data_IF_712207396974
#
_entry.id   IF_712207396974
#
_cell.length_a   1.000
_cell.length_b   1.000
_cell.length_c   1.000
_cell.angle_alpha   90.00
_cell.angle_beta   90.00
_cell.angle_gamma   90.00
#
_symmetry.space_group_name_H-M   'P 1'
#
loop_
_entity.id
_entity.type
_entity.pdbx_description
1 polymer ?
#
# COMPACT_ATOMS: atom_id res chain seq x y z
N UNK A 1 -24.48 30.72 -25.06
CA UNK A 1 -25.53 30.38 -25.01
C UNK A 1 -24.91 29.17 -24.54
N UNK A 2 -25.85 29.07 -22.91
CA UNK A 2 -25.50 28.17 -22.15
C UNK A 2 -26.17 26.65 -22.42
N UNK A 3 -25.39 26.05 -22.74
CA UNK A 3 -25.89 24.32 -23.41
C UNK A 3 -26.88 23.84 -21.84
N UNK A 4 -27.74 23.72 -22.23
CA UNK A 4 -28.68 22.94 -20.91
C UNK A 4 -28.33 21.71 -20.83
N UNK A 5 -27.93 21.06 -20.29
CA UNK A 5 -27.54 19.48 -20.35
C UNK A 5 -29.18 18.82 -19.97
N UNK A 6 -29.47 18.08 -21.02
CA UNK A 6 -30.58 17.24 -21.13
C UNK A 6 -30.72 16.52 -20.14
N UNK A 7 -32.13 16.34 -19.41
CA UNK A 7 -32.53 15.86 -18.64
C UNK A 7 -32.56 14.32 -18.02
N UNK A 8 -31.76 13.63 -19.16
CA UNK A 8 -31.70 12.47 -19.40
C UNK A 8 -29.98 12.39 -18.88
N UNK A 9 -29.54 13.50 -19.37
CA UNK A 9 -27.86 13.06 -18.88
C UNK A 9 -27.47 13.75 -17.67
N UNK A 10 -28.31 14.64 -17.44
CA UNK A 10 -28.31 14.37 -15.53
C UNK A 10 -28.74 13.71 -14.91
N UNK A 11 -29.67 13.05 -15.34
CA UNK A 11 -30.23 11.71 -13.81
C UNK A 11 -28.98 10.54 -14.61
N UNK A 12 -28.66 10.37 -15.66
CA UNK A 12 -27.55 8.95 -15.98
C UNK A 12 -26.03 9.83 -14.96
N UNK A 13 -25.77 10.72 -14.76
CA UNK A 13 -24.62 11.14 -14.24
C UNK A 13 -24.91 11.42 -13.09
N UNK A 14 -25.89 11.39 -12.25
CA UNK A 14 -26.28 11.14 -10.95
C UNK A 14 -26.34 9.39 -10.67
N UNK A 15 -26.68 8.75 -11.48
CA UNK A 15 -26.97 7.61 -11.30
C UNK A 15 -25.37 6.97 -11.22
N UNK A 16 -24.50 7.02 -11.96
CA UNK A 16 -23.26 6.91 -12.44
C UNK A 16 -22.64 7.55 -10.90
N UNK A 17 -22.46 8.69 -10.29
CA UNK A 17 -22.01 9.15 -9.23
C UNK A 17 -22.38 7.99 -7.87
N UNK A 18 -23.84 7.64 -8.61
CA UNK A 18 -24.39 6.93 -6.88
C UNK A 18 -23.75 5.35 -6.96
N UNK A 19 -23.54 4.82 -8.47
CA UNK A 19 -23.02 3.31 -8.51
C UNK A 19 -21.26 3.54 -8.10
N UNK A 20 -21.10 4.85 -8.55
CA UNK A 20 -19.43 4.86 -7.94
C UNK A 20 -19.13 5.11 -6.62
N UNK A 21 -20.42 5.45 -5.43
CA UNK A 21 -20.23 5.73 -4.23
C UNK A 21 -20.59 4.23 -3.57
N UNK A 22 -21.21 3.52 -4.11
CA UNK A 22 -21.15 1.86 -4.31
C UNK A 22 -20.38 0.44 -4.53
N UNK A 23 -19.19 1.06 -4.69
CA UNK A 23 -18.49 0.36 -5.09
C UNK A 23 -16.98 0.74 -4.43
N UNK A 24 -16.66 -0.49 -3.61
CA UNK A 24 -15.78 -0.81 -3.20
C UNK A 24 -14.17 -0.34 -4.02
N UNK A 25 -13.38 1.02 -3.77
CA UNK A 25 -12.25 1.39 -4.25
C UNK A 25 -11.01 0.63 -3.84
N UNK A 26 -10.16 0.11 -4.52
CA UNK A 26 -9.38 -0.71 -4.49
C UNK A 26 -7.68 0.39 -4.39
N UNK A 27 -6.72 0.34 -3.56
CA UNK A 27 -5.81 0.84 -3.88
C UNK A 27 -4.23 -0.12 -3.94
N UNK A 28 -3.72 0.09 -5.15
CA UNK A 28 -2.78 -1.03 -4.36
C UNK A 28 -1.30 -0.41 -4.76
N UNK A 29 -0.41 -0.60 -3.52
CA UNK A 29 0.50 -0.07 -2.98
C UNK A 29 1.97 -1.55 -3.53
N UNK A 30 2.49 -1.01 -4.52
CA UNK A 30 3.44 -1.60 -5.03
C UNK A 30 5.24 -0.96 -4.75
N UNK A 31 6.18 -1.43 -4.77
CA UNK A 31 7.54 -1.12 -4.44
C UNK A 31 8.51 -1.35 -5.14
N UNK A 32 9.20 -0.69 -5.77
CA UNK A 32 10.54 -0.75 -6.58
C UNK A 32 11.74 -0.05 -5.70
N UNK A 33 13.16 -0.63 -6.64
CA UNK A 33 14.68 -0.61 -6.43
C UNK A 33 15.26 -1.21 -5.18
N UNK A 34 14.42 -1.33 -3.81
CA UNK A 34 15.08 -1.99 -3.14
C UNK A 34 13.76 -2.73 -2.17
N UNK A 35 14.12 -3.58 -1.23
CA UNK A 35 13.01 -3.88 -0.04
C UNK A 35 13.33 -2.93 1.26
N UNK A 36 12.60 -2.47 2.01
CA UNK A 36 12.77 -1.81 3.34
C UNK A 36 12.15 -0.52 3.30
N UNK A 37 11.60 -0.08 1.67
CA UNK A 37 11.10 1.35 1.44
C UNK A 37 9.63 1.87 2.23
N UNK A 38 9.26 1.02 2.75
CA UNK A 38 8.57 1.93 4.00
C UNK A 38 6.79 1.45 3.01
N UNK A 39 7.20 0.65 2.64
CA UNK A 39 5.55 0.22 1.82
C UNK A 39 4.42 0.27 2.54
N UNK A 40 4.56 -0.41 3.77
CA UNK A 40 3.76 -0.58 5.22
C UNK A 40 3.01 0.58 5.73
N UNK A 41 4.34 1.61 6.04
CA UNK A 41 3.82 3.22 6.41
C UNK A 41 3.13 3.56 5.59
N UNK A 42 3.81 3.44 4.17
CA UNK A 42 2.99 4.44 3.07
C UNK A 42 1.33 4.16 2.92
N UNK A 43 1.23 2.79 3.12
CA UNK A 43 -0.39 2.18 3.35
C UNK A 43 -0.81 2.40 3.74
N UNK A 44 -0.40 2.40 5.08
CA UNK A 44 -1.13 3.19 6.41
C UNK A 44 -1.25 4.33 6.64
N UNK A 45 -0.50 4.88 5.93
CA UNK A 45 -0.80 6.01 5.93
C UNK A 45 -1.65 7.20 4.80
N UNK A 46 -1.67 6.26 3.88
CA UNK A 46 -2.59 6.64 2.70
C UNK A 46 -4.11 6.03 3.49
N UNK A 47 -4.17 4.85 4.23
CA UNK A 47 -5.36 4.27 4.53
C UNK A 47 -6.02 5.59 6.16
N UNK A 48 -4.77 5.98 6.74
CA UNK A 48 -5.31 7.52 7.83
C UNK A 48 -5.45 8.53 6.96
N UNK A 49 -4.91 8.68 5.65
CA UNK A 49 -5.14 10.29 5.08
C UNK A 49 -7.10 10.10 4.45
N UNK A 50 -7.13 8.82 4.25
CA UNK A 50 -9.07 8.43 3.95
C UNK A 50 -9.84 8.31 5.01
N UNK A 51 -9.33 8.20 6.15
CA UNK A 51 -10.26 7.95 7.33
C UNK A 51 -10.18 9.16 7.71
N UNK A 52 -9.38 10.79 7.33
CA UNK A 52 -9.61 12.05 7.81
C UNK A 52 -10.86 12.40 7.11
N UNK A 53 -11.41 11.98 5.95
CA UNK A 53 -12.74 12.01 5.60
C UNK A 53 -13.70 11.19 5.88
N UNK A 54 -13.81 10.54 6.72
CA UNK A 54 -14.53 9.59 7.03
C UNK A 54 -15.05 8.30 6.56
N UNK A 55 -14.21 7.61 5.54
CA UNK A 55 -13.82 6.53 4.95
C UNK A 55 -13.95 5.48 5.58
N UNK A 56 -15.11 4.26 5.33
CA UNK A 56 -14.40 3.22 6.40
C UNK A 56 -13.23 2.60 5.75
N UNK A 57 -12.08 1.94 6.00
CA UNK A 57 -10.52 1.38 4.85
C UNK A 57 -10.44 0.56 5.92
N UNK A 58 -9.90 -0.34 5.06
CA UNK A 58 -9.19 -1.81 5.74
C UNK A 58 -7.88 -2.24 4.65
N UNK A 59 -7.11 -3.17 4.88
CA UNK A 59 -5.85 -2.95 3.96
C UNK A 59 -5.65 -4.56 4.42
N UNK A 60 -4.63 -4.70 3.12
CA UNK A 60 -4.25 -6.29 3.14
C UNK A 60 -2.73 -6.28 2.65
N UNK A 61 -2.46 -7.05 3.06
CA UNK A 61 -0.70 -7.80 2.51
C UNK A 61 -0.75 -9.26 2.35
N UNK A 62 0.05 -8.60 0.84
CA UNK A 62 0.46 -9.68 -0.11
C UNK A 62 1.70 -10.03 -0.01
N UNK A 63 2.12 -11.35 0.59
CA UNK A 63 3.46 -11.71 1.07
C UNK A 63 3.88 -13.03 0.08
N UNK A 64 4.95 -12.54 -0.77
CA UNK A 64 5.43 -13.40 -2.23
C UNK A 64 6.35 -14.57 -2.17
N UNK A 65 6.55 -14.89 -0.59
CA UNK A 65 6.87 -15.84 -0.25
C UNK A 65 5.89 -17.10 -0.19
N UNK A 66 6.54 -18.73 -0.40
CA UNK A 66 5.67 -19.60 -0.03
C UNK A 66 5.69 -20.37 1.08
N UNK A 67 5.61 -19.99 2.23
CA UNK A 67 5.75 -19.84 3.35
C UNK A 67 3.87 -19.78 3.80
N UNK A 68 2.90 -20.74 4.26
CA UNK A 68 2.00 -20.57 4.58
C UNK A 68 1.45 -19.38 5.36
N UNK A 69 2.21 -18.93 6.31
CA UNK A 69 1.86 -17.64 7.38
C UNK A 69 3.46 -17.65 7.80
N UNK A 70 3.56 -16.26 8.96
CA UNK A 70 5.24 -16.28 8.91
C UNK A 70 5.36 -16.60 9.97
N UNK A 71 4.37 -17.66 10.76
CA UNK A 71 4.86 -18.29 11.78
C UNK A 71 6.12 -19.07 12.05
N UNK A 72 6.40 -20.01 11.19
CA UNK A 72 7.83 -20.34 11.01
C UNK A 72 9.14 -19.05 10.65
N UNK A 73 9.15 -18.39 9.70
CA UNK A 73 9.91 -17.22 9.66
C UNK A 73 11.18 -16.86 10.61
N UNK A 74 11.96 -16.58 10.25
CA UNK A 74 13.01 -16.27 11.79
C UNK A 74 12.56 -14.65 11.53
N UNK A 75 12.88 -13.59 12.71
CA UNK A 75 12.55 -12.47 13.07
C UNK A 75 14.07 -12.02 12.39
N UNK A 76 14.78 -12.43 12.78
CA UNK A 76 16.14 -12.22 11.87
C UNK A 76 16.27 -11.44 10.29
N UNK A 77 15.52 -12.64 9.79
CA UNK A 77 15.76 -12.55 8.11
C UNK A 77 14.24 -11.43 7.65
N UNK A 78 12.96 -11.78 8.34
CA UNK A 78 11.59 -11.10 7.65
C UNK A 78 11.25 -9.71 9.18
N UNK A 79 11.77 -9.42 10.07
CA UNK A 79 11.30 -8.66 11.18
C UNK A 79 10.44 -9.40 12.35
N UNK A 80 10.15 -8.73 12.91
CA UNK A 80 8.75 -9.13 13.77
C UNK A 80 7.50 -10.11 12.88
N UNK A 81 7.31 -11.25 13.35
CA UNK A 81 5.86 -11.58 13.69
C UNK A 81 4.74 -10.95 14.26
N UNK A 82 4.21 -10.37 13.91
CA UNK A 82 2.34 -9.79 14.23
C UNK A 82 1.45 -10.93 14.56
N UNK A 83 1.03 -10.71 15.57
CA UNK A 83 -0.39 -12.01 16.18
C UNK A 83 -1.22 -11.35 15.79
N UNK A 84 -2.33 -11.35 15.30
CA UNK A 84 -3.46 -10.55 15.07
C UNK A 84 -4.52 -11.29 16.52
N UNK A 85 -5.83 -10.36 16.68
CA UNK A 85 -6.38 -11.22 17.85
C UNK A 85 -7.08 -12.17 17.39
N UNK A 86 -7.46 -12.83 15.93
CA UNK A 86 -7.83 -13.82 15.90
C UNK A 86 -6.68 -15.39 15.52
N UNK A 87 -5.66 -14.89 15.92
CA UNK A 87 -4.68 -15.71 16.42
C UNK A 87 -3.77 -16.21 15.51
N UNK A 88 -3.99 -15.16 13.94
CA UNK A 88 -2.98 -15.48 13.15
C UNK A 88 -1.32 -14.41 13.38
N UNK A 89 -0.09 -15.61 12.89
CA UNK A 89 0.64 -15.31 12.95
C UNK A 89 1.69 -14.57 11.24
N UNK A 90 1.58 -13.43 11.31
CA UNK A 90 1.32 -12.65 10.25
C UNK A 90 2.74 -11.51 9.83
N UNK A 91 3.22 -11.54 8.80
CA UNK A 91 3.94 -10.22 8.47
C UNK A 91 3.15 -9.22 9.60
N UNK A 92 4.43 -7.83 9.92
CA UNK A 92 4.43 -6.96 10.53
C UNK A 92 3.90 -5.79 10.20
N UNK A 93 3.93 -5.57 8.85
CA UNK A 93 3.23 -4.62 8.31
C UNK A 93 1.48 -4.42 8.66
N UNK A 94 1.02 -5.78 9.04
CA UNK A 94 -0.37 -5.29 9.84
C UNK A 94 -0.62 -4.82 10.95
N UNK A 95 0.74 -4.81 11.74
CA UNK A 95 0.99 -4.37 13.34
C UNK A 95 0.78 -3.03 12.15
N UNK A 96 1.51 -2.40 11.29
CA UNK A 96 1.24 -0.64 11.02
C UNK A 96 0.16 -0.54 10.95
N UNK A 97 -0.87 -1.35 10.04
CA UNK A 97 -2.09 -0.77 9.69
C UNK A 97 -2.83 -0.97 10.54
N UNK A 98 -2.97 -1.88 11.71
CA UNK A 98 -3.95 -1.92 13.23
C UNK A 98 -3.80 -0.61 13.90
N UNK A 99 -1.94 0.11 13.94
CA UNK A 99 -1.78 0.95 14.75
C UNK A 99 -2.51 2.08 13.71
N UNK A 100 -2.19 2.52 12.82
CA UNK A 100 -2.60 3.81 11.93
C UNK A 100 -3.97 3.85 11.70
N UNK A 101 -4.92 2.67 11.61
CA UNK A 101 -6.47 2.39 11.24
C UNK A 101 -7.46 2.95 12.64
N UNK A 102 -6.42 2.45 13.70
CA UNK A 102 -7.36 2.27 14.96
C UNK A 102 -8.29 0.98 15.21
N UNK A 103 -7.56 -0.14 14.17
CA UNK A 103 -9.09 -1.11 13.58
C UNK A 103 -8.04 -2.33 14.10
N UNK A 104 -8.56 -3.33 14.48
CA UNK A 104 -8.35 -4.95 14.18
C UNK A 104 -8.60 -5.33 12.99
N UNK A 105 -7.13 -6.10 12.43
CA UNK A 105 -7.41 -6.55 11.06
C UNK A 105 -7.05 -7.97 10.89
N UNK A 106 -7.85 -8.84 10.51
CA UNK A 106 -7.69 -10.60 10.60
C UNK A 106 -7.06 -10.77 9.83
N UNK A 107 -6.84 -12.53 10.00
CA UNK A 107 -5.59 -13.11 9.66
C UNK A 107 -5.89 -13.35 8.10
N UNK A 108 -6.93 -13.05 7.49
CA UNK A 108 -7.29 -12.96 6.32
C UNK A 108 -7.10 -12.23 5.18
N UNK A 109 -6.80 -11.82 5.74
CA UNK A 109 -5.95 -9.90 5.27
C UNK A 109 -4.45 -9.99 5.02
N UNK A 110 -3.81 -11.51 6.04
CA UNK A 110 -2.24 -11.70 4.74
C UNK A 110 -2.88 -12.88 3.97
N UNK A 111 -2.08 -12.48 2.44
CA UNK A 111 -1.79 -13.09 1.48
C UNK A 111 -0.88 -13.83 1.35
N UNK A 112 -0.94 -15.09 1.33
CA UNK A 112 0.49 -15.47 0.74
C UNK A 112 0.64 -16.31 -0.57
N UNK A 113 1.56 -16.57 -1.39
CA UNK A 113 1.91 -17.69 -2.04
C UNK A 113 1.66 -18.76 -2.27
N UNK A 114 2.14 -19.09 -0.34
CA UNK A 114 1.79 -20.73 -0.17
C UNK A 114 0.25 -20.67 0.10
N UNK A 115 -0.65 -19.68 0.75
CA UNK A 115 -1.84 -20.24 0.77
C UNK A 115 -2.43 -20.01 -0.73
N UNK A 116 -2.38 -19.18 -1.28
CA UNK A 116 -2.45 -19.21 -2.89
C UNK A 116 -2.41 -20.62 -3.62
N UNK A 117 -1.63 -21.24 -3.80
CA UNK A 117 -1.21 -22.59 -4.49
C UNK A 117 -1.87 -23.63 -3.55
N UNK A 118 -1.77 -23.57 -2.39
CA UNK A 118 -2.57 -24.51 -1.43
C UNK A 118 -4.00 -24.58 -2.21
N UNK A 119 -4.44 -23.33 -1.52
CA UNK A 119 -6.02 -23.50 -2.40
C UNK A 119 -6.18 -24.15 -3.63
N UNK A 120 -5.41 -23.48 -4.56
CA UNK A 120 -5.48 -23.99 -5.49
C UNK A 120 -5.17 -25.15 -6.29
N UNK A 121 -4.30 -25.85 -5.60
CA UNK A 121 -4.25 -27.26 -5.42
C UNK A 121 -5.06 -28.31 -4.70
N UNK A 122 -5.34 -27.92 -3.46
CA UNK A 122 -6.78 -28.48 -2.96
C UNK A 122 -7.95 -28.32 -3.54
N UNK A 123 -8.46 -27.41 -4.64
CA UNK A 123 -9.23 -26.72 -5.79
C UNK A 123 -9.22 -28.32 -6.72
N UNK A 124 -8.12 -28.51 -7.04
CA UNK A 124 -8.03 -29.42 -8.31
C UNK A 124 -8.05 -30.68 -7.82
N UNK A 125 -7.08 -31.22 -6.72
CA UNK A 125 -7.73 -32.49 -6.07
C UNK A 125 -8.95 -32.99 -6.01
N UNK A 126 -9.53 -31.94 -5.51
CA UNK A 126 -11.47 -32.42 -5.11
C UNK A 126 -12.08 -32.33 -7.01
N UNK A 127 -11.65 -32.34 -7.75
CA UNK A 127 -12.02 -32.33 -8.91
C UNK A 127 -12.95 -30.49 -9.34
N UNK A 128 -12.32 -29.53 -9.19
CA UNK A 128 -13.65 -27.90 -8.99
C UNK A 128 -13.31 -27.46 -10.28
N UNK A 129 -11.89 -28.03 -10.97
CA UNK A 129 -11.94 -27.35 -12.26
C UNK A 129 -12.39 -28.37 -13.87
N UNK A 130 -12.75 -29.46 -12.95
CA UNK A 130 -13.60 -30.22 -14.19
C UNK A 130 -12.76 -30.69 -15.25
N UNK A 131 -11.92 -31.33 -15.29
CA UNK A 131 -10.54 -31.55 -15.87
C UNK A 131 -10.18 -30.97 -17.31
N UNK A 132 -10.47 -29.27 -16.65
CA UNK A 132 -9.64 -28.37 -17.03
C UNK A 132 -7.89 -28.44 -16.39
N UNK A 133 -6.83 -28.11 -17.54
CA UNK A 133 -5.77 -27.99 -17.32
C UNK A 133 -5.38 -26.32 -15.92
N UNK A 134 -4.80 -27.24 -15.15
CA UNK A 134 -4.98 -25.73 -14.29
C UNK A 134 -3.60 -24.94 -14.28
N UNK A 135 -3.31 -24.04 -14.34
CA UNK A 135 -2.19 -22.76 -14.88
C UNK A 135 -2.08 -21.83 -14.00
N UNK A 136 -1.17 -21.01 -14.22
CA UNK A 136 -1.09 -20.24 -13.25
C UNK A 136 -1.91 -18.80 -13.72
N UNK A 137 -1.75 -18.65 -14.90
CA UNK A 137 -3.20 -17.34 -15.33
C UNK A 137 -4.03 -18.23 -16.13
N UNK A 138 -5.75 -18.53 -15.82
CA UNK A 138 -5.82 -18.11 -15.18
C UNK A 138 -6.20 -18.03 -13.36
N UNK A 139 -6.19 -19.38 -13.45
CA UNK A 139 -6.24 -20.27 -11.70
C UNK A 139 -6.12 -19.73 -10.38
N UNK A 140 -4.53 -19.41 -10.65
CA UNK A 140 -3.85 -18.57 -9.67
C UNK A 140 -4.53 -16.97 -9.57
N UNK A 141 -4.15 -16.43 -10.52
CA UNK A 141 -4.96 -14.95 -10.19
C UNK A 141 -6.23 -15.00 -10.26
N UNK A 142 -7.36 -15.98 -10.41
CA UNK A 142 -8.50 -15.65 -9.96
C UNK A 142 -8.75 -15.99 -8.39
N UNK A 143 -7.71 -17.05 -7.78
CA UNK A 143 -7.87 -17.19 -6.16
C UNK A 143 -6.79 -16.29 -5.66
N UNK A 144 -6.27 -15.27 -6.09
CA UNK A 144 -6.02 -14.05 -5.76
C UNK A 144 -7.07 -12.91 -5.60
N UNK A 145 -7.67 -12.37 -6.89
CA UNK A 145 -8.33 -11.72 -6.99
C UNK A 145 -9.58 -11.94 -5.56
N UNK A 146 -9.96 -13.07 -6.05
CA UNK A 146 -10.99 -13.86 -5.15
C UNK A 146 -10.48 -13.73 -3.36
N UNK A 147 -9.65 -13.72 -3.03
CA UNK A 147 -9.20 -13.28 -1.84
C UNK A 147 -9.32 -11.93 -1.53
N UNK A 148 -8.75 -11.11 -2.69
CA UNK A 148 -8.69 -9.91 -2.28
C UNK A 148 -10.36 -8.97 -2.46
N UNK A 149 -11.29 -9.63 -3.12
CA UNK A 149 -12.66 -9.13 -3.53
C UNK A 149 -13.12 -10.00 -1.87
N UNK A 150 -12.98 -10.99 -1.28
CA UNK A 150 -13.55 -11.06 -0.26
C UNK A 150 -13.33 -10.53 1.14
N UNK A 151 -12.35 -9.56 1.53
CA UNK A 151 -11.67 -8.89 2.38
C UNK A 151 -12.84 -7.29 2.17
N UNK A 152 -13.46 -7.22 0.79
CA UNK A 152 -14.28 -5.93 0.36
C UNK A 152 -15.84 -6.54 1.10
N UNK A 153 -16.02 -6.35 2.41
CA UNK A 153 -17.29 -6.82 2.81
C UNK A 153 -17.89 -5.23 2.51
N UNK A 154 -19.21 -5.64 2.91
CA UNK A 154 -20.06 -4.11 3.17
C UNK A 154 -19.57 -3.59 4.44
N UNK A 155 -19.53 -2.05 3.59
CA UNK A 155 -19.30 -1.03 4.92
C UNK A 155 -17.72 -0.56 4.38
N UNK A 156 -17.14 -1.34 3.92
CA UNK A 156 -15.91 -0.95 3.41
C UNK A 156 -15.48 0.11 2.04
N UNK A 157 -15.32 1.36 2.47
CA UNK A 157 -15.11 2.23 1.08
C UNK A 157 -13.91 2.00 0.40
N UNK A 158 -12.62 1.85 1.29
CA UNK A 158 -11.56 1.53 0.69
C UNK A 158 -10.57 0.05 0.91
N UNK A 159 -10.01 -1.37 -0.03
CA UNK A 159 -9.20 -1.62 0.50
C UNK A 159 -7.51 -1.47 0.18
N UNK A 160 -6.45 -1.33 0.86
CA UNK A 160 -5.15 -0.81 0.38
C UNK A 160 -4.89 -2.59 -0.02
N UNK A 161 -3.90 -2.26 -0.61
CA UNK A 161 -3.14 -3.57 -1.26
C UNK A 161 -2.03 -3.21 -1.24
N UNK A 162 -1.22 -4.06 -0.15
CA UNK A 162 -0.10 -4.01 -0.48
C UNK A 162 0.85 -4.73 -1.21
N UNK A 163 1.57 -4.80 -1.92
CA UNK A 163 2.14 -6.05 -2.75
C UNK A 163 3.40 -6.45 -2.41
N UNK A 164 4.06 -7.52 -1.50
CA UNK A 164 5.35 -7.69 -0.92
C UNK A 164 6.44 -7.58 -2.04
N UNK A 165 7.71 -7.61 -1.66
CA UNK A 165 8.54 -7.93 -2.66
C UNK A 165 8.83 -6.25 -3.58
N UNK A 166 9.44 -6.58 -4.60
CA UNK A 166 10.08 -5.43 -5.44
C UNK A 166 9.24 -5.87 -6.97
N UNK A 167 9.17 -4.63 -7.86
CA UNK A 167 8.91 -4.69 -9.11
C UNK A 167 9.76 -5.37 -9.89
N UNK A 168 9.46 -6.38 -10.31
CA UNK A 168 10.57 -7.05 -11.21
C UNK A 168 11.07 -8.44 -11.12
N UNK A 169 10.70 -8.45 -9.49
CA UNK A 169 10.62 -10.09 -8.96
C UNK A 169 10.40 -10.78 -9.83
N UNK A 170 10.18 -12.83 -9.61
CA UNK A 170 9.69 -13.55 -9.99
C UNK A 170 8.87 -13.38 -9.27
N UNK A 171 8.35 -13.08 -7.90
CA UNK A 171 8.01 -14.18 -6.49
C UNK A 171 6.69 -13.44 -6.69
N UNK A 172 6.63 -11.91 -7.16
CA UNK A 172 4.94 -11.18 -7.08
C UNK A 172 4.50 -10.70 -8.34
N UNK A 173 4.77 -11.31 -9.87
CA UNK A 173 4.57 -11.21 -10.73
C UNK A 173 2.94 -11.57 -11.05
N UNK A 174 2.51 -12.50 -10.37
CA UNK A 174 1.18 -13.33 -10.47
C UNK A 174 0.63 -12.41 -9.60
N UNK A 175 0.72 -11.85 -8.52
CA UNK A 175 -0.11 -10.99 -7.40
C UNK A 175 -0.45 -9.34 -8.55
N UNK A 176 0.70 -8.79 -9.29
CA UNK A 176 0.89 -8.07 -10.13
C UNK A 176 -0.09 -7.89 -11.51
N UNK A 177 0.05 -9.24 -11.75
CA UNK A 177 -1.07 -9.71 -12.97
C UNK A 177 -2.58 -9.75 -12.42
N UNK A 178 -2.88 -10.23 -11.39
CA UNK A 178 -4.25 -10.05 -10.62
C UNK A 178 -4.50 -9.07 -10.55
N UNK A 179 -4.12 -8.28 -10.17
CA UNK A 179 -5.11 -6.47 -9.71
C UNK A 179 -4.34 -5.82 -11.09
N UNK A 180 -3.64 -5.92 -11.69
CA UNK A 180 -3.54 -5.70 -13.47
C UNK A 180 -5.10 -5.86 -13.89
N UNK A 181 -5.73 -7.45 -14.26
CA UNK A 181 -6.50 -7.97 -14.29
C UNK A 181 -8.02 -7.44 -13.49
N UNK A 182 -7.76 -7.27 -11.99
CA UNK A 182 -8.92 -6.20 -11.38
C UNK A 182 -9.16 -5.29 -12.33
N UNK A 183 -8.46 -4.71 -12.65
CA UNK A 183 -8.28 -2.92 -13.27
C UNK A 183 -8.92 -3.49 -14.47
N UNK A 184 -8.65 -3.92 -15.29
CA UNK A 184 -9.47 -5.09 -16.85
C UNK A 184 -10.65 -5.24 -16.39
N UNK A 185 -11.28 -5.95 -15.59
CA UNK A 185 -12.69 -6.51 -15.15
C UNK A 185 -13.53 -5.31 -14.66
N UNK A 186 -13.14 -3.75 -14.54
CA UNK A 186 -13.71 -2.77 -14.04
C UNK A 186 -13.84 -2.25 -12.85
N UNK A 187 -13.26 -3.08 -11.81
CA UNK A 187 -13.30 -2.66 -10.67
C UNK A 187 -12.14 -1.20 -10.54
N UNK A 188 -12.51 -0.51 -9.07
CA UNK A 188 -12.22 0.80 -9.26
C UNK A 188 -10.87 0.12 -8.79
N UNK A 189 -9.80 0.38 -9.19
CA UNK A 189 -8.49 0.00 -9.15
C UNK A 189 -7.21 1.19 -8.61
N UNK A 190 -6.53 2.27 -8.09
CA UNK A 190 -5.71 3.16 -8.20
C UNK A 190 -4.26 2.34 -8.30
N UNK A 191 -3.98 2.81 -8.92
CA UNK A 191 -1.78 2.36 -8.65
C UNK A 191 -1.04 3.41 -7.60
N UNK A 192 -0.12 2.96 -6.55
CA UNK A 192 0.59 3.77 -6.23
C UNK A 192 1.96 3.07 -5.79
N UNK A 193 2.91 3.54 -6.63
CA UNK A 193 4.06 3.10 -6.83
C UNK A 193 5.68 3.79 -5.47
N UNK A 194 5.55 3.17 -4.82
CA UNK A 194 7.09 3.02 -3.75
C UNK A 194 8.39 3.26 -4.53
N UNK A 195 9.20 3.89 -4.45
CA UNK A 195 10.08 3.90 -4.91
C UNK A 195 11.13 4.75 -3.86
N UNK A 196 12.84 4.52 -4.37
CA UNK A 196 13.62 5.38 -4.08
C UNK A 196 14.85 6.22 -4.63
N UNK A 197 15.14 7.45 -4.03
CA UNK A 197 14.99 8.36 -4.85
C UNK A 197 17.06 8.54 -3.93
N UNK A 198 18.21 7.78 -4.39
CA UNK A 198 19.49 8.12 -3.44
C UNK A 198 19.66 9.52 -3.66
N UNK A 199 20.37 9.74 -2.70
CA UNK A 199 21.65 10.85 -2.85
C UNK A 199 23.02 10.08 -2.48
N UNK A 200 23.71 10.72 -3.57
CA UNK A 200 25.12 10.39 -4.06
C UNK A 200 25.90 11.71 -3.25
N UNK A 201 26.36 10.78 -2.16
CA UNK A 201 27.15 11.88 -1.06
C UNK A 201 28.47 12.60 -1.83
N UNK A 202 29.13 11.70 -2.70
CA UNK A 202 30.12 12.84 -3.40
C UNK A 202 29.86 14.13 -4.29
N UNK A 203 28.52 13.86 -4.98
CA UNK A 203 28.28 14.62 -6.03
C UNK A 203 27.17 15.81 -5.63
N UNK A 204 26.70 15.42 -4.24
CA UNK A 204 25.79 16.30 -3.75
C UNK A 204 23.94 16.37 -4.62
N UNK A 205 24.02 15.26 -5.17
CA UNK A 205 22.83 15.47 -6.29
C UNK A 205 21.92 13.81 -5.92
N UNK A 206 20.79 13.98 -6.15
CA UNK A 206 19.54 13.04 -6.00
C UNK A 206 19.34 12.50 -7.20
N UNK A 207 19.66 10.89 -7.47
CA UNK A 207 19.64 10.46 -9.08
C UNK A 207 17.69 9.75 -8.72
N UNK A 208 17.66 9.76 -9.97
CA UNK A 208 15.64 9.96 -10.48
C UNK A 208 16.02 8.26 -11.42
N UNK A 209 17.51 7.91 -11.79
CA UNK A 209 17.37 6.70 -12.51
C UNK A 209 16.53 5.69 -11.84
N UNK A 210 16.90 5.04 -10.83
CA UNK A 210 16.53 4.00 -10.33
C UNK A 210 14.76 3.95 -10.14
N UNK A 211 14.34 4.95 -10.25
CA UNK A 211 12.77 5.48 -9.92
C UNK A 211 12.96 5.43 -11.37
N UNK A 212 12.98 5.62 -12.33
CA UNK A 212 12.44 5.43 -14.07
C UNK A 212 12.89 4.13 -14.27
N UNK A 213 13.55 2.98 -13.46
CA UNK A 213 14.04 1.79 -14.04
C UNK A 213 12.65 0.89 -13.41
N UNK A 214 12.65 1.25 -12.21
CA UNK A 214 11.38 0.58 -11.08
C UNK A 214 9.93 0.55 -12.26
N UNK A 215 9.76 1.92 -12.29
CA UNK A 215 8.52 2.39 -13.06
C UNK A 215 8.29 1.72 -14.31
N UNK A 216 9.58 1.62 -15.19
CA UNK A 216 9.71 0.89 -16.35
C UNK A 216 9.29 -0.75 -16.41
N UNK A 217 9.39 -0.87 -15.42
CA UNK A 217 9.52 -2.58 -15.01
C UNK A 217 7.73 -3.08 -14.72
N UNK A 218 7.19 -1.92 -13.58
CA UNK A 218 5.73 -2.02 -13.59
C UNK A 218 5.36 -2.04 -14.74
N UNK A 219 5.84 -1.17 -15.89
CA UNK A 219 4.84 -0.79 -17.09
C UNK A 219 5.06 -1.60 -18.33
N UNK A 220 6.13 -2.61 -17.66
CA UNK A 220 6.12 -4.28 -18.79
C UNK A 220 5.61 -5.27 -18.26
N UNK A 221 4.53 -5.00 -17.31
CA UNK A 221 3.72 -5.92 -17.28
C UNK A 221 2.16 -5.00 -17.07
N UNK A 222 2.29 -4.12 -17.55
CA UNK A 222 1.07 -3.04 -17.99
C UNK A 222 0.09 -2.58 -17.10
N UNK A 223 1.09 -2.08 -15.84
CA UNK A 223 0.54 -1.26 -14.73
C UNK A 223 1.07 0.30 -15.00
N UNK A 224 0.39 0.79 -14.97
CA UNK A 224 0.82 2.43 -15.14
C UNK A 224 0.77 3.19 -13.91
N UNK A 225 1.20 3.39 -13.02
CA UNK A 225 1.27 4.16 -11.47
C UNK A 225 -0.05 5.50 -11.76
N UNK A 226 -0.83 5.40 -10.75
CA UNK A 226 -1.53 6.96 -10.65
C UNK A 226 -0.67 7.80 -9.88
N UNK A 227 0.36 7.52 -8.76
CA UNK A 227 1.09 8.27 -8.11
C UNK A 227 2.30 7.54 -7.97
N UNK A 228 3.50 7.86 -7.79
CA UNK A 228 4.67 7.89 -7.43
C UNK A 228 5.30 8.35 -6.03
N UNK A 229 4.98 7.58 -5.02
CA UNK A 229 6.09 8.23 -3.39
C UNK A 229 7.45 7.88 -3.49
N UNK A 230 8.09 8.95 -3.52
CA UNK A 230 9.41 9.40 -3.86
C UNK A 230 9.98 9.22 -2.51
N UNK A 231 10.85 7.70 -2.14
CA UNK A 231 11.30 7.83 -1.03
C UNK A 231 12.77 8.44 -0.98
N UNK A 232 13.40 9.02 -0.36
CA UNK A 232 14.43 9.86 -0.11
C UNK A 232 15.21 10.41 1.13
N UNK A 233 16.41 10.42 1.07
CA UNK A 233 16.95 11.44 2.67
C UNK A 233 16.48 12.55 3.10
N UNK A 234 16.66 13.23 1.84
CA UNK A 234 16.54 14.79 1.78
C UNK A 234 15.04 14.80 0.65
N UNK A 235 13.60 15.71 0.85
CA UNK A 235 13.21 16.57 0.43
C UNK A 235 13.90 16.69 -1.04
N UNK A 236 12.59 15.99 -2.28
CA UNK A 236 13.37 15.95 -3.70
C UNK A 236 12.64 17.39 -4.24
N UNK A 237 13.36 18.01 -5.01
CA UNK A 237 13.12 19.48 -5.84
C UNK A 237 12.13 19.38 -6.82
N UNK A 238 11.83 20.69 -7.25
CA UNK A 238 10.89 20.67 -8.37
C UNK A 238 11.58 20.24 -9.60
N UNK A 239 12.60 20.30 -10.22
CA UNK A 239 13.65 19.60 -10.93
C UNK A 239 13.60 18.02 -11.05
N UNK A 240 13.55 17.27 -9.50
CA UNK A 240 14.01 16.00 -9.69
C UNK A 240 12.24 15.50 -10.05
N UNK A 241 10.69 16.23 -9.65
CA UNK A 241 9.89 15.84 -9.67
C UNK A 241 9.25 15.82 -11.11
N UNK A 242 9.28 16.53 -11.66
CA UNK A 242 9.23 17.24 -12.85
C UNK A 242 10.02 15.94 -14.23
N UNK A 243 11.13 15.97 -13.59
CA UNK A 243 11.98 14.48 -14.25
C UNK A 243 11.68 13.44 -14.20
N UNK A 244 11.34 13.06 -12.99
CA UNK A 244 10.04 11.76 -12.71
C UNK A 244 8.90 11.74 -13.58
N UNK A 245 8.44 12.84 -13.41
CA UNK A 245 6.91 12.68 -14.39
C UNK A 245 7.32 12.72 -15.60
N UNK A 246 8.38 13.02 -16.11
CA UNK A 246 8.23 13.07 -17.57
C UNK A 246 8.42 11.21 -17.62
N UNK A 247 9.89 10.82 -17.64
CA UNK A 247 10.43 9.61 -17.77
C UNK A 247 8.87 8.23 -16.96
N UNK A 248 8.18 8.85 -16.20
CA UNK A 248 7.32 7.72 -15.47
C UNK A 248 5.50 7.71 -16.41
N UNK A 249 5.65 9.06 -16.65
CA UNK A 249 4.47 9.28 -17.62
C UNK A 249 3.18 9.58 -16.66
N UNK A 250 3.65 10.18 -15.33
CA UNK A 250 2.49 11.17 -14.60
C UNK A 250 2.74 12.15 -14.43
N UNK A 251 1.09 13.20 -13.96
CA UNK A 251 1.70 14.12 -13.72
C UNK A 251 3.01 14.73 -12.26
N UNK A 252 3.17 15.99 -12.56
CA UNK A 252 4.29 16.26 -11.46
C UNK A 252 3.74 16.24 -10.23
N UNK A 253 2.35 16.82 -10.05
CA UNK A 253 1.62 16.50 -8.71
C UNK A 253 1.46 15.60 -8.27
N UNK A 254 1.49 14.60 -8.93
CA UNK A 254 1.10 13.30 -8.40
C UNK A 254 2.72 12.45 -8.29
N UNK A 255 3.63 13.09 -8.36
CA UNK A 255 5.20 12.45 -7.61
C UNK A 255 5.01 13.59 -6.04
N UNK A 256 4.68 12.49 -5.04
CA UNK A 256 4.93 12.55 -3.74
C UNK A 256 6.45 12.55 -3.37
N UNK A 257 6.82 13.48 -2.70
CA UNK A 257 7.77 13.26 -2.03
C UNK A 257 7.54 12.64 -0.34
N UNK A 258 9.10 11.75 -0.15
CA UNK A 258 8.20 11.30 1.24
C UNK A 258 9.81 11.01 1.89
N UNK A 259 10.53 11.99 2.15
CA UNK A 259 11.65 12.15 2.84
C UNK A 259 11.70 11.72 4.03
N UNK A 260 12.84 11.43 4.67
CA UNK A 260 13.14 10.64 6.05
C UNK A 260 12.57 11.66 7.02
N UNK A 261 11.87 11.04 8.01
CA UNK A 261 11.32 11.73 9.16
C UNK A 261 11.36 11.23 10.58
N UNK A 262 11.36 11.66 11.29
CA UNK A 262 11.91 11.71 12.85
C UNK A 262 10.95 10.70 13.66
N UNK A 263 9.74 10.87 13.20
CA UNK A 263 8.32 9.66 13.27
C UNK A 263 7.73 9.66 12.26
N UNK A 264 7.27 7.77 11.96
CA UNK A 264 6.37 8.09 11.33
C UNK A 264 5.08 8.10 11.31
N UNK A 265 4.70 8.20 12.77
CA UNK A 265 3.10 8.83 12.49
C UNK A 265 2.84 10.40 12.08
N UNK A 266 3.88 10.44 11.62
CA UNK A 266 3.99 12.13 11.35
C UNK A 266 3.55 11.93 9.37
N UNK A 267 3.74 10.39 8.70
CA UNK A 267 4.21 10.53 7.37
C UNK A 267 2.52 11.15 6.87
N UNK A 268 1.32 10.27 7.82
CA UNK A 268 -0.08 11.12 7.29
C UNK A 268 -0.53 12.72 7.21
N UNK A 269 0.41 13.24 7.98
CA UNK A 269 0.14 14.66 8.01
C UNK A 269 0.91 15.64 6.84
N UNK A 270 2.30 14.74 6.43
CA UNK A 270 3.31 15.03 5.31
C UNK A 270 2.61 14.60 3.76
N UNK A 271 1.78 13.36 3.75
CA UNK A 271 1.12 13.69 2.68
C UNK A 271 -0.44 14.23 2.21
N UNK A 272 -0.89 14.88 3.64
CA UNK A 272 -1.85 15.92 3.31
C UNK A 272 -0.95 17.65 3.01
N UNK A 273 -0.17 17.54 3.45
CA UNK A 273 0.63 19.20 2.77
C UNK A 273 0.48 19.02 1.69
N UNK A 274 0.64 17.62 0.95
CA UNK A 274 0.79 17.60 -0.77
C UNK A 274 -0.66 17.38 -1.12
N UNK A 275 -1.61 17.19 -0.37
CA UNK A 275 -2.58 17.09 -1.00
C UNK A 275 -3.39 15.80 -1.32
N UNK A 276 -2.64 14.61 -1.05
CA UNK A 276 -2.69 13.42 -1.40
C UNK A 276 -4.15 12.36 -1.27
N UNK A 277 -4.07 12.87 -0.27
CA UNK A 277 -6.04 12.57 -0.32
C UNK A 277 -6.82 12.90 -1.21
N UNK A 278 -6.92 14.01 -1.57
CA UNK A 278 -7.53 15.21 -2.61
C UNK A 278 -7.66 14.68 -4.27
N UNK A 279 -6.20 14.58 -4.01
CA UNK A 279 -5.90 13.79 -5.37
C UNK A 279 -6.44 12.25 -6.02
N UNK A 280 -6.29 11.40 -4.43
CA UNK A 280 -6.66 10.06 -4.47
C UNK A 280 -8.10 10.34 -4.97
N UNK A 281 -8.87 11.03 -4.25
CA UNK A 281 -10.36 11.38 -4.60
C UNK A 281 -10.78 11.47 -6.01
N UNK A 282 -10.28 12.40 -6.37
CA UNK A 282 -10.45 13.43 -7.88
C UNK A 282 -10.22 12.08 -8.91
N UNK A 283 -9.29 11.03 -8.77
CA UNK A 283 -8.68 10.09 -9.74
C UNK A 283 -10.08 8.95 -9.42
N UNK A 284 -10.71 8.86 -8.46
CA UNK A 284 -11.51 7.84 -8.02
C UNK A 284 -13.01 8.58 -8.30
N UNK A 285 -13.15 9.78 -8.95
CA UNK A 285 -13.81 10.63 -9.25
C UNK A 285 -15.21 10.93 -8.35
N UNK A 286 -14.65 10.64 -6.87
CA UNK A 286 -14.83 11.25 -5.47
C UNK A 286 -15.31 12.24 -5.04
N UNK A 287 -16.09 12.99 -4.98
CA UNK A 287 -16.26 14.84 -4.60
C UNK A 287 -16.98 14.95 -3.26
N UNK A 288 -16.83 15.99 -2.93
CA UNK A 288 -17.71 16.65 -1.68
C UNK A 288 -17.56 15.99 -0.38
N UNK A 289 -16.69 15.46 0.16
CA UNK A 289 -16.04 15.01 1.55
C UNK A 289 -15.15 16.32 1.61
N UNK A 290 -15.53 16.02 3.21
CA UNK A 290 -14.57 17.19 4.09
C UNK A 290 -13.55 16.56 4.80
N UNK A 291 -12.64 16.84 5.22
CA UNK A 291 -11.62 16.69 6.44
C UNK A 291 -12.46 16.62 7.73
N UNK A 292 -12.44 15.77 8.58
CA UNK A 292 -13.51 15.44 9.77
C UNK A 292 -12.67 16.06 11.42
N UNK A 293 -13.04 15.54 12.53
CA UNK A 293 -12.26 16.12 13.55
C UNK A 293 -11.14 14.83 13.76
N UNK A 294 -11.11 13.91 13.20
CA UNK A 294 -9.89 12.92 13.15
C UNK A 294 -8.10 13.13 12.70
N UNK A 295 -8.63 14.80 11.79
CA UNK A 295 -7.26 14.93 11.24
C UNK A 295 -7.07 16.27 11.79
N UNK A 296 -7.59 16.77 12.54
CA UNK A 296 -7.41 17.63 13.78
C UNK A 296 -6.70 16.83 15.16
N UNK A 297 -7.05 15.59 15.54
CA UNK A 297 -6.81 14.83 16.56
C UNK A 297 -5.62 13.98 16.50
N UNK A 298 -5.32 13.69 15.37
CA UNK A 298 -4.33 13.06 14.77
C UNK A 298 -2.99 14.52 14.86
N UNK A 299 -3.37 15.27 14.23
CA UNK A 299 -2.28 16.62 14.14
C UNK A 299 -1.72 16.79 16.12
N UNK A 300 -3.19 16.99 16.38
CA UNK A 300 -2.78 17.14 17.78
C UNK A 300 -2.09 16.63 18.65
N UNK A 301 -2.41 15.37 18.61
CA UNK A 301 -1.28 14.24 18.89
C UNK A 301 0.14 14.13 18.43
N UNK A 302 0.84 14.79 17.32
CA UNK A 302 2.23 14.38 16.42
C UNK A 302 2.39 15.86 17.28
N UNK A 303 1.65 17.07 17.47
CA UNK A 303 2.40 18.39 18.05
C UNK A 303 2.98 18.03 19.54
N UNK A 304 1.58 17.17 20.49
CA UNK A 304 2.26 16.96 21.22
C UNK A 304 3.32 15.96 21.56
N UNK A 305 3.40 14.45 20.86
CA UNK A 305 4.69 13.68 20.33
C UNK A 305 6.14 14.59 20.74
N UNK A 306 6.32 15.99 19.88
CA UNK A 306 7.11 17.51 19.22
C UNK A 306 7.74 18.33 20.34
N UNK A 307 6.24 17.98 21.65
CA UNK A 307 6.10 18.90 22.52
C UNK A 307 7.11 18.22 23.30
N UNK A 308 7.32 17.07 23.47
CA UNK A 308 7.98 16.14 24.80
C UNK A 308 9.50 16.28 25.03
N UNK A 309 9.96 16.80 26.08
CA UNK A 309 11.26 17.25 26.58
C UNK A 309 11.69 16.18 27.29
N UNK A 310 10.99 15.52 28.16
CA UNK A 310 11.14 14.53 28.66
C UNK A 310 11.79 13.18 28.60
N UNK A 311 12.73 12.61 28.62
CA UNK A 311 13.53 11.30 28.10
C UNK A 311 13.13 10.49 29.33
N UNK A 312 12.37 8.85 29.11
CA UNK A 312 12.99 8.25 30.09
C UNK A 312 13.37 6.79 29.44
N UNK A 313 14.82 6.17 29.92
CA UNK A 313 15.07 5.26 29.31
C UNK A 313 14.44 3.58 29.49
N UNK A 314 14.10 2.75 28.29
CA UNK A 314 13.81 1.47 28.92
C UNK A 314 14.61 0.69 28.10
N UNK A 315 14.63 -0.53 28.74
CA UNK A 315 16.08 -1.70 28.73
C UNK A 315 15.32 -2.66 27.99
N UNK A 316 15.06 -2.27 26.62
CA UNK A 316 14.55 -3.78 25.90
C UNK A 316 15.67 -4.85 25.77
N UNK A 317 15.15 -6.01 26.61
CA UNK A 317 16.13 -7.26 26.46
C UNK A 317 15.62 -8.30 25.46
N UNK A 318 16.10 -8.70 23.98
CA UNK A 318 15.59 -9.40 23.11
C UNK A 318 16.41 -10.46 23.24
N UNK A 319 16.35 -11.74 22.35
CA UNK A 319 16.86 -12.33 21.37
C UNK A 319 17.74 -12.47 20.11
N UNK A 320 16.93 -11.22 19.42
CA UNK A 320 17.02 -11.12 18.28
C UNK A 320 17.71 -9.38 17.73
N UNK A 321 17.90 -9.28 18.46
CA UNK A 321 18.77 -8.13 18.20
C UNK A 321 20.00 -7.50 17.69
N UNK A 322 21.10 -9.14 17.66
CA UNK A 322 22.24 -8.72 16.50
C UNK A 322 22.12 -10.00 16.00
N UNK A 323 22.77 -9.80 14.23
CA UNK A 323 23.17 -10.27 13.34
C UNK A 323 24.26 -10.07 13.22
N UNK A 324 25.39 -10.57 13.42
CA UNK A 324 26.94 -10.17 13.19
C UNK A 324 27.16 -8.96 13.70
N UNK A 325 27.44 -8.35 12.59
CA UNK A 325 27.94 -6.78 13.16
C UNK A 325 26.83 -5.84 12.71
N UNK A 326 25.60 -6.34 12.75
CA UNK A 326 24.63 -5.15 12.25
C UNK A 326 23.04 -5.75 13.83
N UNK A 327 22.68 -4.23 13.89
CA UNK A 327 21.41 -4.47 14.86
C UNK A 327 20.31 -4.24 14.41
N UNK A 328 19.39 -5.39 14.41
CA UNK A 328 17.98 -5.42 13.81
C UNK A 328 17.32 -4.77 14.43
N UNK A 329 16.43 -3.77 14.35
CA UNK A 329 15.48 -3.38 14.93
C UNK A 329 13.84 -4.03 14.50
N UNK A 330 14.13 -4.08 13.22
CA UNK A 330 12.83 -4.78 12.77
C UNK A 330 12.46 -6.41 13.80
N UNK A 331 13.39 -6.91 14.13
CA UNK A 331 12.37 -7.73 15.21
C UNK A 331 11.84 -7.73 16.41
N UNK A 332 11.70 -6.31 16.80
CA UNK A 332 10.98 -5.68 18.02
C UNK A 332 9.76 -4.42 17.56
N UNK A 333 9.87 -4.25 16.63
CA UNK A 333 9.40 -2.54 15.63
C UNK A 333 8.13 -2.58 16.36
N UNK A 334 7.48 -3.42 16.30
CA UNK A 334 6.42 -3.02 17.46
C UNK A 334 6.38 -2.52 18.99
N UNK A 335 7.52 -2.88 19.35
CA UNK A 335 8.01 -2.89 21.15
C UNK A 335 8.66 -1.24 21.07
N UNK A 336 9.50 -1.09 20.29
CA UNK A 336 10.03 -0.03 19.69
C UNK A 336 9.04 0.77 19.73
#
# INVERSE_FOLDING_TARGET
PRSTLSPSSAASDVYKRQLLMEMVNYIVVTGGVISGLGKGITTASIGKILQFYGFDVTAVKIDPYINYDAGTLRPTEHGEVWVTEDGGEIDQDLGHYERFLDKNIPKDHNITTGQVYYAVIQKERQGKYLGKTVQPIPHVTDEIKSRIKKIAKEGVDFVLVEIGGTVGDYENILFLEAVRQMKLEGENVLFVHVTYVPSIPTLGEQKTKPTQHSVKLLREIGIQPDFIIARSEQPIDGVRKEKIALFCNVHEEDVIADPDIDNIYAVPLLFEEQNLSKKILRKLGIVGKKKGKGYREWRDFIDKIRSLKEEVKIGIVGKYFDIGSFKLFDSYISVI
#
